data_IF_370532914970
#
_entry.id   IF_370532914970
#
_cell.length_a   1.000
_cell.length_b   1.000
_cell.length_c   1.000
_cell.angle_alpha   90.00
_cell.angle_beta   90.00
_cell.angle_gamma   90.00
#
_symmetry.space_group_name_H-M   'P 1'
#
loop_
_entity.id
_entity.type
_entity.pdbx_description
1 polymer ?
#
# COMPACT_ATOMS: atom_id res chain seq x y z
N UNK A 1 -8.35 -9.83 -41.63
CA UNK A 1 -8.01 -8.87 -40.60
C UNK A 1 -7.17 -9.64 -39.51
N UNK A 2 -6.20 -9.38 -38.65
CA UNK A 2 -5.57 -9.71 -37.66
C UNK A 2 -5.67 -8.19 -36.56
N UNK A 3 -5.82 -8.91 -35.30
CA UNK A 3 -5.77 -7.57 -34.75
C UNK A 3 -4.34 -8.29 -33.87
N UNK A 4 -3.79 -7.17 -33.04
CA UNK A 4 -2.35 -7.71 -31.87
C UNK A 4 -2.91 -5.88 -31.15
N UNK A 5 -2.38 -6.79 -29.69
CA UNK A 5 -1.79 -5.58 -28.87
C UNK A 5 -0.98 -6.35 -27.98
N UNK A 6 -0.27 -4.72 -27.99
CA UNK A 6 1.34 -4.66 -27.71
C UNK A 6 1.54 -4.07 -26.46
N UNK A 7 2.44 -3.87 -25.72
CA UNK A 7 2.91 -3.08 -24.53
C UNK A 7 2.26 -3.34 -23.37
N UNK A 8 1.65 -4.88 -23.26
CA UNK A 8 0.83 -5.41 -21.87
C UNK A 8 2.12 -5.54 -21.10
N UNK A 9 1.70 -5.27 -19.93
CA UNK A 9 2.42 -5.20 -18.21
C UNK A 9 2.83 -6.73 -18.24
N UNK A 10 3.84 -7.15 -17.68
CA UNK A 10 4.25 -7.89 -17.09
C UNK A 10 3.14 -8.24 -15.81
N UNK A 11 2.50 -9.84 -15.87
CA UNK A 11 1.54 -10.07 -14.43
C UNK A 11 0.29 -9.88 -15.06
N UNK A 12 -0.27 -8.55 -16.41
CA UNK A 12 -1.31 -8.34 -16.55
C UNK A 12 -2.29 -9.65 -16.99
N UNK A 13 -3.44 -10.03 -16.93
CA UNK A 13 -4.24 -11.12 -18.04
C UNK A 13 -5.20 -10.09 -18.72
N UNK A 14 -5.04 -10.67 -19.84
CA UNK A 14 -6.39 -10.47 -21.33
C UNK A 14 -7.47 -11.56 -21.34
N UNK A 15 -8.72 -10.83 -20.93
CA UNK A 15 -9.88 -11.69 -21.50
C UNK A 15 -10.57 -11.39 -22.23
N UNK A 16 -11.39 -12.19 -22.70
CA UNK A 16 -12.72 -11.74 -23.63
C UNK A 16 -14.15 -12.48 -23.37
N UNK A 17 -15.01 -12.21 -22.99
CA UNK A 17 -16.34 -12.79 -22.83
C UNK A 17 -15.88 -13.96 -21.82
N UNK A 18 -15.11 -13.98 -20.85
CA UNK A 18 -14.26 -14.82 -19.76
C UNK A 18 -13.81 -15.82 -19.91
N UNK A 19 -12.99 -16.03 -21.04
CA UNK A 19 -12.36 -16.77 -21.79
C UNK A 19 -10.73 -15.76 -21.32
N UNK A 20 -9.51 -16.44 -21.35
CA UNK A 20 -8.32 -15.97 -20.99
C UNK A 20 -7.51 -16.01 -22.52
N UNK A 21 -7.57 -15.13 -22.89
CA UNK A 21 -6.34 -14.98 -24.40
C UNK A 21 -4.67 -14.89 -23.77
N UNK A 22 -3.78 -15.89 -24.19
CA UNK A 22 -2.78 -15.47 -24.44
C UNK A 22 -1.98 -14.51 -24.59
N UNK A 23 -0.83 -14.07 -23.66
CA UNK A 23 -0.36 -12.78 -23.67
C UNK A 23 0.95 -13.62 -23.71
N UNK A 24 1.96 -13.34 -24.95
CA UNK A 24 3.44 -13.90 -24.75
C UNK A 24 4.47 -13.31 -23.97
N UNK A 25 5.79 -13.57 -23.93
CA UNK A 25 7.10 -13.00 -22.96
C UNK A 25 7.56 -11.88 -23.49
N UNK A 26 6.76 -10.85 -24.53
CA UNK A 26 6.86 -9.90 -25.15
C UNK A 26 6.46 -9.39 -24.72
N UNK A 27 5.15 -9.34 -24.19
CA UNK A 27 3.54 -8.29 -23.68
C UNK A 27 2.69 -8.27 -24.77
N UNK A 28 2.89 -9.21 -25.80
CA UNK A 28 1.97 -9.26 -26.96
C UNK A 28 0.79 -10.23 -26.92
N UNK A 29 -0.46 -10.12 -27.24
CA UNK A 29 -1.48 -10.74 -27.72
C UNK A 29 -2.47 -10.85 -28.92
N UNK A 30 -2.67 -12.17 -29.56
CA UNK A 30 -3.15 -12.31 -30.75
C UNK A 30 -4.51 -11.47 -30.59
N UNK A 31 -5.47 -11.33 -30.90
CA UNK A 31 -7.27 -11.14 -30.82
C UNK A 31 -8.20 -11.11 -32.36
N UNK A 32 -8.87 -12.06 -32.12
CA UNK A 32 -9.65 -11.83 -33.41
C UNK A 32 -10.61 -10.81 -32.83
N UNK A 33 -11.35 -10.86 -34.27
CA UNK A 33 -12.56 -9.37 -34.59
C UNK A 33 -13.08 -9.91 -33.41
N UNK A 34 -13.39 -10.77 -33.23
CA UNK A 34 -15.00 -11.85 -32.86
C UNK A 34 -14.50 -11.65 -31.10
N UNK A 35 -13.43 -11.27 -30.86
CA UNK A 35 -12.76 -11.19 -29.02
C UNK A 35 -12.90 -10.01 -28.80
N UNK A 36 -13.09 -9.02 -29.69
CA UNK A 36 -13.04 -7.72 -29.25
C UNK A 36 -13.99 -6.81 -28.70
N UNK A 37 -15.44 -7.67 -28.78
CA UNK A 37 -16.30 -7.37 -28.29
C UNK A 37 -16.42 -8.04 -26.54
N UNK A 38 -16.39 -7.40 -25.74
CA UNK A 38 -15.80 -7.88 -24.43
C UNK A 38 -14.29 -7.73 -23.71
N UNK A 39 -13.46 -7.55 -24.44
CA UNK A 39 -11.96 -7.86 -24.10
C UNK A 39 -11.71 -6.39 -22.90
N UNK A 40 -11.24 -7.52 -21.96
CA UNK A 40 -11.00 -6.56 -20.65
C UNK A 40 -9.46 -6.87 -20.22
N UNK A 41 -8.76 -6.04 -19.75
CA UNK A 41 -7.62 -6.47 -18.83
C UNK A 41 -7.89 -6.13 -17.81
N UNK A 42 -6.95 -7.31 -16.89
CA UNK A 42 -6.86 -6.87 -15.63
C UNK A 42 -5.06 -6.86 -15.39
N UNK A 43 -4.74 -5.36 -14.59
CA UNK A 43 -3.64 -5.51 -14.49
C UNK A 43 -2.74 -6.39 -13.22
N UNK A 44 -1.46 -6.07 -13.57
CA UNK A 44 -0.79 -7.34 -12.20
C UNK A 44 -1.43 -6.41 -10.78
N UNK A 45 -1.30 -8.04 -9.82
CA UNK A 45 -1.78 -7.28 -8.34
C UNK A 45 -0.96 -5.90 -8.44
N UNK A 46 -1.59 -4.81 -6.57
CA UNK A 46 -0.87 -3.94 -6.42
C UNK A 46 -0.54 -2.93 -7.62
N UNK A 47 -0.97 -3.20 -8.50
CA UNK A 47 -0.67 -2.11 -9.60
C UNK A 47 -1.46 -0.64 -9.83
N UNK A 48 -0.71 0.49 -9.37
CA UNK A 48 -1.19 1.58 -9.58
C UNK A 48 -0.86 2.90 -10.73
N UNK A 49 -1.46 3.72 -10.78
CA UNK A 49 -1.22 4.72 -12.35
C UNK A 49 -1.51 4.05 -13.95
N UNK A 50 -0.80 4.72 -14.91
CA UNK A 50 -1.11 4.59 -16.37
C UNK A 50 -0.29 3.66 -17.16
N UNK A 51 -0.65 2.71 -18.06
CA UNK A 51 0.80 2.30 -18.98
C UNK A 51 -0.30 2.33 -20.22
N UNK A 52 0.19 2.14 -21.63
CA UNK A 52 -0.20 2.59 -23.09
C UNK A 52 -0.18 1.28 -23.52
N UNK A 53 -0.90 0.41 -23.86
CA UNK A 53 -1.92 -0.74 -24.94
C UNK A 53 -0.92 0.17 -26.04
N UNK A 54 -0.36 -0.55 -27.20
CA UNK A 54 -0.38 -1.04 -29.04
C UNK A 54 -1.13 -1.57 -29.45
N UNK A 55 -2.39 -0.83 -30.11
CA UNK A 55 -3.00 -2.16 -30.54
C UNK A 55 -3.14 -1.78 -32.39
N UNK A 56 -2.61 -3.08 -32.84
CA UNK A 56 -2.53 -2.71 -34.50
C UNK A 56 -3.57 -4.21 -35.06
N UNK A 57 -4.08 -3.11 -36.35
CA UNK A 57 -4.47 -3.97 -37.04
C UNK A 57 -3.93 -4.28 -38.26
N UNK A 58 -4.30 -5.51 -39.00
CA UNK A 58 -3.39 -5.55 -39.98
C UNK A 58 -4.65 -6.47 -41.04
N UNK A 59 -4.41 -5.88 -42.41
CA UNK A 59 -5.48 -6.59 -42.93
C UNK A 59 -4.68 -7.39 -44.48
N UNK A 60 -5.23 -8.22 -44.98
CA UNK A 60 -4.11 -9.25 -45.45
C UNK A 60 -5.24 -9.77 -46.79
N UNK A 61 -4.61 -9.14 -48.27
CA UNK A 61 -5.17 -9.31 -49.65
C UNK A 61 -4.88 -10.92 -49.91
N UNK A 62 -5.76 -10.90 -50.69
CA UNK A 62 -5.83 -12.91 -50.68
C UNK A 62 -4.57 -13.08 -52.13
N UNK A 63 -3.59 -11.59 -52.92
CA UNK A 63 -2.02 -12.33 -53.21
C UNK A 63 -1.26 -11.65 -52.27
N UNK A 64 -1.23 -11.80 -50.85
CA UNK A 64 -0.37 -11.38 -49.88
C UNK A 64 0.00 -10.43 -49.25
N UNK A 65 -0.44 -8.88 -49.92
CA UNK A 65 -0.51 -7.53 -49.82
C UNK A 65 -1.28 -7.40 -48.10
N UNK A 66 -0.24 -6.64 -47.09
CA UNK A 66 -0.47 -6.33 -46.05
C UNK A 66 -0.61 -4.85 -46.18
N UNK A 67 -1.55 -4.50 -45.12
CA UNK A 67 -2.15 -2.88 -44.71
C UNK A 67 -1.79 -3.06 -43.07
N UNK A 68 -1.77 -2.27 -42.24
CA UNK A 68 -0.99 -2.24 -41.10
C UNK A 68 -1.85 -0.65 -40.53
N UNK A 69 -2.49 -0.51 -39.53
CA UNK A 69 -2.93 0.61 -39.14
C UNK A 69 -2.66 0.41 -37.42
N UNK A 70 -2.11 1.15 -36.38
CA UNK A 70 -1.68 1.07 -35.24
C UNK A 70 -2.19 2.62 -34.28
N UNK A 71 -2.93 2.02 -33.32
CA UNK A 71 -3.10 3.44 -32.35
C UNK A 71 -2.82 2.79 -31.03
N UNK A 72 -2.91 4.22 -29.98
CA UNK A 72 -2.37 3.95 -28.42
C UNK A 72 -3.59 3.78 -27.80
N UNK A 73 -3.53 3.00 -26.75
CA UNK A 73 -4.42 3.02 -25.46
C UNK A 73 -4.07 3.48 -24.09
N UNK A 74 -4.30 4.38 -23.48
CA UNK A 74 -3.94 4.71 -22.56
C UNK A 74 -5.11 4.17 -21.67
N UNK A 75 -4.78 3.41 -20.48
CA UNK A 75 -5.36 2.62 -19.20
C UNK A 75 -5.31 3.34 -18.42
N UNK A 76 -5.96 3.70 -17.30
CA UNK A 76 -5.42 4.62 -15.75
C UNK A 76 -6.05 3.31 -15.11
N UNK A 77 -5.44 3.79 -13.61
CA UNK A 77 -5.94 2.01 -12.28
C UNK A 77 -5.36 3.35 -11.40
N UNK A 78 -6.69 3.11 -10.51
CA UNK A 78 -6.65 3.76 -8.89
C UNK A 78 -6.30 2.95 -8.61
N UNK A 79 -5.32 3.44 -7.54
CA UNK A 79 -4.57 2.75 -6.29
C UNK A 79 -5.78 2.24 -5.26
N UNK A 80 -5.61 1.08 -5.18
CA UNK A 80 -6.22 0.79 -3.48
C UNK A 80 -5.58 0.24 -2.59
N UNK A 81 -5.25 0.62 -1.61
CA UNK A 81 -4.75 0.38 -0.36
C UNK A 81 -5.27 -0.47 0.54
N UNK A 82 -3.82 -0.91 0.25
CA UNK A 82 -4.30 -2.50 1.56
C UNK A 82 -3.66 -2.31 3.06
N UNK A 83 -4.49 -3.19 3.79
CA UNK A 83 -4.28 -2.96 5.23
C UNK A 83 -2.50 -3.54 5.88
N UNK A 84 -1.98 -2.05 6.21
CA UNK A 84 -0.66 -2.25 6.74
C UNK A 84 -0.59 -3.27 7.84
N UNK A 85 0.34 -3.90 8.02
CA UNK A 85 1.19 -4.84 8.84
C UNK A 85 1.36 -3.96 10.19
N UNK A 86 0.60 -4.33 11.54
CA UNK A 86 0.98 -3.82 12.64
C UNK A 86 1.42 -5.54 13.41
N UNK A 87 2.05 -4.61 14.30
CA UNK A 87 2.61 -5.56 15.61
C UNK A 87 2.70 -4.61 17.12
N UNK A 88 2.11 -4.63 18.16
CA UNK A 88 2.14 -3.77 18.94
C UNK A 88 2.10 -4.93 19.67
N UNK A 89 2.67 -4.76 21.53
CA UNK A 89 3.06 -5.62 22.78
C UNK A 89 3.09 -5.43 23.86
N UNK A 90 2.21 -5.34 24.92
CA UNK A 90 1.96 -5.00 26.05
C UNK A 90 3.68 -4.87 26.78
N UNK A 91 3.59 -3.28 27.05
CA UNK A 91 5.35 -3.11 28.13
C UNK A 91 5.02 -3.17 29.64
N UNK A 92 6.06 -3.37 30.26
CA UNK A 92 5.80 -2.67 31.79
C UNK A 92 7.08 -2.08 32.35
N UNK A 93 7.52 -1.36 33.22
CA UNK A 93 8.75 -0.86 34.08
C UNK A 93 8.35 -0.14 35.19
N UNK A 94 9.00 0.57 35.43
CA UNK A 94 9.14 1.60 36.70
C UNK A 94 9.00 2.85 36.48
N UNK A 95 8.13 3.21 37.78
CA UNK A 95 7.95 5.01 37.74
C UNK A 95 9.05 5.61 37.34
N UNK A 96 9.51 6.73 36.69
CA UNK A 96 9.86 7.93 37.02
C UNK A 96 11.24 7.10 35.37
N UNK A 97 11.01 5.70 34.93
CA UNK A 97 11.80 5.54 33.92
C UNK A 97 11.48 5.12 32.52
N UNK A 98 12.26 5.54 31.50
CA UNK A 98 12.32 5.02 30.14
C UNK A 98 11.51 3.72 30.32
N UNK A 99 10.32 3.29 29.41
CA UNK A 99 9.79 1.90 29.20
C UNK A 99 9.88 1.81 27.75
N UNK A 100 10.45 0.52 27.48
CA UNK A 100 10.37 0.13 25.61
C UNK A 100 8.88 -0.04 25.27
N UNK A 101 8.92 0.18 23.93
CA UNK A 101 7.57 0.48 23.47
C UNK A 101 7.53 -0.58 22.00
N UNK A 102 7.58 -1.93 21.92
CA UNK A 102 7.77 -2.72 21.15
C UNK A 102 6.67 -2.61 20.07
N UNK A 103 6.81 -1.94 18.97
CA UNK A 103 5.62 -1.98 17.98
C UNK A 103 6.80 -1.61 16.29
N UNK A 104 5.95 -2.29 15.49
CA UNK A 104 6.66 -2.67 14.21
C UNK A 104 5.45 -2.71 13.30
N UNK A 105 5.45 -1.80 12.28
CA UNK A 105 4.53 -1.81 11.38
C UNK A 105 5.47 -1.37 9.81
N UNK A 106 4.45 -1.68 8.99
CA UNK A 106 4.74 -1.95 7.25
C UNK A 106 4.10 -1.79 6.67
N UNK A 107 4.18 -1.38 5.42
CA UNK A 107 3.18 -1.42 3.98
C UNK A 107 3.42 -2.70 3.71
N UNK A 108 2.08 -3.21 2.60
CA UNK A 108 2.61 -4.71 2.24
C UNK A 108 3.08 -4.37 0.75
N UNK A 109 2.89 -3.04 0.17
CA UNK A 109 3.76 -3.33 -0.81
C UNK A 109 4.60 -1.57 -0.98
N UNK A 110 4.65 -1.37 -2.15
CA UNK A 110 5.54 -0.30 -2.60
C UNK A 110 5.14 0.87 -3.49
N UNK A 111 3.58 0.84 -3.40
CA UNK A 111 3.01 2.11 -4.07
C UNK A 111 2.33 2.88 -2.78
N UNK A 112 2.73 2.65 -1.54
CA UNK A 112 2.27 2.97 -0.41
C UNK A 112 3.25 3.97 0.56
N UNK A 113 2.74 4.76 1.28
CA UNK A 113 3.23 5.13 2.14
C UNK A 113 2.34 5.10 3.62
N UNK A 114 3.44 4.28 4.27
CA UNK A 114 3.19 4.65 5.89
C UNK A 114 3.36 5.66 6.39
N UNK A 115 1.85 5.82 7.89
CA UNK A 115 2.04 6.47 8.77
C UNK A 115 1.45 5.91 10.03
N UNK A 116 2.33 6.07 10.91
CA UNK A 116 1.92 5.42 12.21
C UNK A 116 1.51 7.04 13.25
N UNK A 117 0.76 6.67 14.53
CA UNK A 117 0.21 7.53 15.42
C UNK A 117 0.20 6.26 16.26
N UNK A 118 0.02 7.43 17.95
CA UNK A 118 0.11 6.62 19.04
C UNK A 118 -1.04 7.44 19.68
N UNK A 119 -2.16 7.24 20.54
CA UNK A 119 -2.64 7.75 21.30
C UNK A 119 -3.07 6.61 22.97
N UNK A 120 -3.77 7.89 23.74
CA UNK A 120 -4.35 7.28 24.80
C UNK A 120 -2.78 8.16 25.64
N UNK A 121 -1.45 9.11 25.23
CA UNK A 121 -1.16 9.09 26.06
C UNK A 121 -0.77 9.66 27.34
N UNK A 122 -0.64 9.60 28.53
CA UNK A 122 -1.24 9.80 29.49
C UNK A 122 -0.48 11.53 29.59
N UNK A 123 -1.41 12.71 30.40
CA UNK A 123 -0.76 14.06 30.43
C UNK A 123 0.26 13.98 31.62
N UNK A 124 1.33 14.26 30.94
CA UNK A 124 2.81 14.34 31.59
C UNK A 124 3.72 12.91 31.22
N UNK A 125 3.01 12.06 30.56
CA UNK A 125 3.99 11.42 30.11
C UNK A 125 5.05 12.01 28.82
N UNK A 126 6.28 11.24 28.46
CA UNK A 126 7.25 12.05 27.55
C UNK A 126 7.56 10.51 26.68
N UNK A 127 7.59 10.88 25.77
CA UNK A 127 7.36 9.90 24.29
C UNK A 127 9.11 10.15 23.45
N UNK A 128 9.79 9.36 23.52
CA UNK A 128 11.42 9.38 22.77
C UNK A 128 11.53 8.07 22.01
N UNK A 129 11.96 8.85 21.46
CA UNK A 129 12.71 7.98 20.03
C UNK A 129 14.21 8.20 19.75
N UNK A 130 15.15 7.07 20.07
CA UNK A 130 16.94 7.33 19.79
C UNK A 130 17.34 8.38 20.98
N UNK A 131 16.57 9.10 22.06
CA UNK A 131 16.88 9.87 22.65
C UNK A 131 16.21 11.55 22.06
N UNK A 132 15.28 11.72 21.41
CA UNK A 132 15.13 12.73 21.13
C UNK A 132 13.69 12.38 21.40
N UNK A 133 13.01 13.71 21.78
CA UNK A 133 11.43 13.79 22.26
C UNK A 133 10.83 13.55 21.33
N UNK A 134 9.67 13.16 21.30
CA UNK A 134 8.37 13.09 20.23
C UNK A 134 6.99 13.85 20.67
N UNK A 135 6.70 15.33 20.24
CA UNK A 135 5.44 15.56 20.14
C UNK A 135 3.94 15.10 20.38
N UNK A 136 3.91 15.14 21.82
CA UNK A 136 2.48 14.54 22.25
C UNK A 136 1.04 15.86 22.02
N UNK A 137 0.54 15.81 21.76
CA UNK A 137 -0.52 16.93 21.33
C UNK A 137 -1.77 16.93 22.80
N UNK A 138 -2.37 17.80 22.93
CA UNK A 138 -3.38 18.17 23.94
C UNK A 138 -4.00 17.02 24.18
N UNK A 139 -4.46 16.33 23.26
CA UNK A 139 -5.04 15.16 23.97
C UNK A 139 -4.29 13.74 23.80
N UNK A 140 -3.36 13.46 24.06
CA UNK A 140 -2.65 12.61 24.61
C UNK A 140 -1.99 12.11 22.90
N UNK A 141 -2.15 12.61 22.02
CA UNK A 141 -1.85 11.96 20.31
C UNK A 141 -0.22 12.21 20.12
N UNK A 142 0.37 11.92 19.04
CA UNK A 142 1.46 11.78 18.59
C UNK A 142 2.12 10.81 17.51
N UNK A 143 2.39 11.56 16.42
CA UNK A 143 2.28 11.17 15.31
C UNK A 143 4.04 10.74 15.39
N UNK A 144 3.97 9.56 14.30
CA UNK A 144 5.55 8.86 14.83
C UNK A 144 6.11 8.37 13.10
N UNK A 145 6.94 8.97 12.56
CA UNK A 145 7.85 8.51 11.88
C UNK A 145 8.34 7.16 12.08
N UNK A 146 8.21 6.32 11.00
CA UNK A 146 8.29 4.91 10.95
C UNK A 146 9.38 4.90 11.19
N UNK A 147 10.53 5.15 10.69
CA UNK A 147 11.84 5.47 11.41
C UNK A 147 12.29 5.19 12.71
N UNK A 148 11.42 5.84 13.48
CA UNK A 148 11.43 6.87 14.78
C UNK A 148 10.95 5.71 16.07
N UNK A 149 10.01 3.94 15.42
CA UNK A 149 9.50 2.95 15.88
C UNK A 149 10.66 2.17 16.39
N UNK A 150 11.70 2.32 15.70
CA UNK A 150 12.98 1.47 16.51
C UNK A 150 13.49 2.13 17.66
N UNK A 151 13.45 1.60 19.04
CA UNK A 151 13.79 2.26 20.34
C UNK A 151 12.62 3.46 20.73
N UNK A 152 11.44 3.39 20.33
CA UNK A 152 10.57 4.11 20.58
C UNK A 152 10.61 3.77 22.85
N UNK A 153 10.09 4.59 23.07
CA UNK A 153 10.43 4.80 24.87
C UNK A 153 8.97 5.66 25.35
N UNK A 154 8.37 5.43 26.08
CA UNK A 154 7.77 6.14 27.11
C UNK A 154 8.08 6.25 28.68
N UNK A 155 8.27 7.37 29.20
CA UNK A 155 8.46 7.64 30.43
C UNK A 155 7.12 8.21 30.87
N UNK A 156 6.69 7.41 32.08
CA UNK A 156 4.92 7.59 32.31
C UNK A 156 5.04 8.86 32.79
N UNK A 157 4.06 9.54 33.46
CA UNK A 157 3.66 10.76 34.32
C UNK A 157 4.66 10.48 35.77
N UNK A 158 5.77 11.17 36.52
CA UNK A 158 5.73 11.68 37.48
C UNK A 158 4.98 11.12 39.02
N UNK A 159 5.91 9.98 39.29
CA UNK A 159 5.63 9.10 40.33
C UNK A 159 4.05 8.60 40.20
N UNK A 160 4.09 8.47 39.11
CA UNK A 160 2.84 6.69 37.99
C UNK A 160 2.96 5.60 38.89
N UNK A 161 1.92 4.87 39.34
CA UNK A 161 1.82 3.99 39.38
C UNK A 161 0.42 2.78 39.34
N UNK A 162 0.52 2.15 38.60
CA UNK A 162 -0.62 1.01 37.69
C UNK A 162 -0.77 1.12 36.25
N UNK A 163 -1.49 1.00 35.53
CA UNK A 163 -1.57 0.96 34.24
C UNK A 163 -2.41 1.85 33.07
N UNK A 164 -2.19 1.78 32.45
CA UNK A 164 -2.61 2.40 30.98
C UNK A 164 -2.92 2.14 29.72
N UNK A 165 -3.38 2.60 28.89
CA UNK A 165 -3.59 1.61 27.33
C UNK A 165 -2.93 3.02 26.33
N UNK A 166 -2.34 2.38 25.49
CA UNK A 166 -2.07 2.96 24.22
C UNK A 166 -2.69 2.63 22.65
N UNK A 167 -3.01 3.14 22.30
CA UNK A 167 -3.95 2.72 20.75
C UNK A 167 -2.47 3.32 19.39
N UNK A 168 -2.28 2.28 19.24
CA UNK A 168 -1.48 2.49 17.83
C UNK A 168 -2.55 2.53 16.94
N UNK A 169 -2.22 3.24 15.72
CA UNK A 169 -2.35 3.11 14.30
C UNK A 169 -1.60 3.30 13.44
N UNK A 170 -1.70 2.27 12.27
CA UNK A 170 -1.02 2.50 11.21
C UNK A 170 -1.62 2.64 9.98
N UNK A 171 -1.74 3.82 9.42
CA UNK A 171 -2.29 3.56 7.99
C UNK A 171 -1.43 3.89 6.79
N UNK A 172 -2.00 2.85 5.89
CA UNK A 172 -1.37 3.17 4.48
C UNK A 172 -2.07 4.00 3.75
N UNK A 173 -1.22 4.67 2.63
CA UNK A 173 -1.99 5.74 1.64
C UNK A 173 -1.22 5.37 0.74
N UNK A 174 -2.06 5.28 -0.24
CA UNK A 174 -1.79 4.78 -2.08
C UNK A 174 -0.99 6.23 -2.48
N UNK A 175 0.04 6.07 -3.28
CA UNK A 175 0.60 7.10 -3.72
C UNK A 175 0.18 7.58 -4.86
N UNK A 176 -0.71 7.39 -5.78
CA UNK A 176 -1.77 7.30 -6.77
C UNK A 176 -3.18 6.91 -5.95
N UNK A 177 -4.11 8.40 -6.23
CA UNK A 177 -5.28 8.60 -5.97
C UNK A 177 -5.89 8.42 -4.30
N UNK A 178 -4.30 8.41 -3.61
CA UNK A 178 -4.28 8.61 -1.87
C UNK A 178 -5.81 7.94 -1.40
N UNK A 179 -5.96 6.98 -1.86
CA UNK A 179 -6.66 6.10 -0.70
C UNK A 179 -5.93 5.00 0.22
N UNK A 180 -6.96 4.99 1.47
CA UNK A 180 -6.12 4.91 2.85
C UNK A 180 -6.63 3.31 2.96
N UNK A 181 -5.97 2.78 3.62
CA UNK A 181 -6.37 1.40 4.54
C UNK A 181 -5.35 1.76 5.77
N UNK A 182 -5.84 1.39 6.92
CA UNK A 182 -5.68 1.51 8.44
C UNK A 182 -6.06 0.32 9.53
N UNK A 183 -4.85 -0.14 10.42
CA UNK A 183 -4.61 -1.28 10.87
C UNK A 183 -4.42 -0.54 12.51
N UNK A 184 -5.16 -0.76 13.63
CA UNK A 184 -4.96 -1.03 14.84
C UNK A 184 -4.64 -1.60 15.80
N UNK A 185 -3.66 -1.62 16.91
CA UNK A 185 -3.49 -2.40 17.74
C UNK A 185 -3.61 -1.23 19.17
N UNK A 186 -3.44 -2.10 20.26
CA UNK A 186 -3.01 -1.48 21.94
C UNK A 186 -2.34 -2.44 22.62
N UNK A 187 -1.83 -1.23 23.37
CA UNK A 187 -0.63 -1.52 24.10
C UNK A 187 -1.20 -1.73 25.61
N UNK A 188 -1.19 -2.14 26.36
CA UNK A 188 -1.35 -2.26 28.38
C UNK A 188 0.35 -2.00 28.48
N UNK A 189 0.11 -0.98 29.17
CA UNK A 189 1.62 -0.69 30.11
C UNK A 189 1.49 -0.39 31.09
N UNK A 190 2.35 -1.55 32.24
CA UNK A 190 2.37 -1.47 33.17
C UNK A 190 2.97 -0.77 34.16
N UNK A 191 2.64 -0.22 35.41
CA UNK A 191 4.37 0.42 35.77
C UNK A 191 3.83 0.06 37.29
N UNK A 192 5.07 -0.22 37.34
CA UNK A 192 5.14 -0.80 39.05
C UNK A 192 5.97 0.13 39.98
#
# INVERSE_FOLDING_TARGET
LSISIGDIPAGSTLTSGGETITVDENGNADVSPDQLAGLQITPPDDFSGTFDLTVTATTTEDDGDTSTTSGTLTVDVDGVADDPTLSASDASGTEDQAIDLNITADTTDGSETLSVSIGGIPDGAVLTSGGETITVDENGNADIDPSQLAGLQITPPVDFSGSFDLTVTSTATEDDGGDTATTTGSITVDVA
#
